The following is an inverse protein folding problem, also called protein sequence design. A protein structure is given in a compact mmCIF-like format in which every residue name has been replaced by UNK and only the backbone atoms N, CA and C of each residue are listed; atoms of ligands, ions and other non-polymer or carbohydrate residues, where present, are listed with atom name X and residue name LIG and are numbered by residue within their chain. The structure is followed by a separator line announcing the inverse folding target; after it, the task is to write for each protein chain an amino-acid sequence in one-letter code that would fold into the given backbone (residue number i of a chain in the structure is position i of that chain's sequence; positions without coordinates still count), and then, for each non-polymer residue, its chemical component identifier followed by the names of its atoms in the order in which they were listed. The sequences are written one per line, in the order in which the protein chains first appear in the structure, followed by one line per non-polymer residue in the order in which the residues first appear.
data_IF_412241702880
#
_entry.id   IF_412241702880
#
_cell.length_a   1.000
_cell.length_b   1.000
_cell.length_c   1.000
_cell.angle_alpha   90.00
_cell.angle_beta   90.00
_cell.angle_gamma   90.00
#
_symmetry.space_group_name_H-M   'P 1'
#
loop_
_entity.id
_entity.type
_entity.pdbx_description
1 polymer ?
#
# COMPACT_ATOMS: atom_id res chain seq x y z
N UNK A 1 -16.19 -26.14 4.80
CA UNK A 1 -17.67 -26.14 3.60
C UNK A 1 -17.36 -25.03 2.51
N UNK A 2 -17.01 -25.53 1.45
CA UNK A 2 -16.16 -24.33 0.47
C UNK A 2 -17.57 -23.91 -0.38
N UNK A 3 -18.14 -22.94 -0.34
CA UNK A 3 -19.24 -22.25 -0.76
C UNK A 3 -18.95 -22.29 -2.24
N UNK A 4 -19.45 -22.88 -3.13
CA UNK A 4 -19.12 -22.71 -4.93
C UNK A 4 -19.72 -21.21 -4.98
N UNK A 5 -18.70 -20.48 -5.44
CA UNK A 5 -18.96 -18.95 -5.75
C UNK A 5 -19.68 -18.78 -7.36
N UNK A 6 -21.13 -18.40 -7.32
CA UNK A 6 -22.23 -18.50 -8.32
C UNK A 6 -21.82 -17.60 -8.54
N UNK A 7 -21.37 -17.57 -10.20
CA UNK A 7 -21.38 -15.85 -11.02
C UNK A 7 -22.95 -15.37 -11.34
N UNK A 8 -22.82 -14.08 -10.83
CA UNK A 8 -24.32 -13.26 -11.06
C UNK A 8 -23.67 -12.08 -11.72
N UNK A 9 -23.81 -12.04 -13.06
CA UNK A 9 -23.41 -10.75 -13.79
C UNK A 9 -24.24 -9.45 -13.47
N UNK A 10 -25.68 -9.54 -13.17
CA UNK A 10 -26.41 -8.55 -12.34
C UNK A 10 -26.09 -7.70 -11.23
N UNK A 11 -25.27 -8.75 -10.43
CA UNK A 11 -24.59 -8.28 -9.11
C UNK A 11 -23.58 -7.90 -8.87
N UNK A 12 -22.78 -8.41 -10.20
CA UNK A 12 -21.46 -7.52 -10.56
C UNK A 12 -21.37 -6.03 -11.35
N UNK A 13 -22.72 -6.29 -12.05
CA UNK A 13 -23.18 -4.82 -12.46
C UNK A 13 -23.89 -3.39 -11.64
N UNK A 14 -23.97 -4.07 -10.74
CA UNK A 14 -24.59 -3.10 -9.38
C UNK A 14 -23.85 -2.67 -8.47
N UNK A 15 -22.68 -3.51 -8.72
CA UNK A 15 -21.77 -3.08 -7.84
C UNK A 15 -20.42 -2.38 -8.34
N UNK A 16 -20.23 -2.88 -9.55
CA UNK A 16 -19.17 -2.52 -10.04
C UNK A 16 -19.22 -0.86 -10.00
N UNK A 17 -18.65 0.06 -8.81
CA UNK A 17 -18.80 1.25 -8.64
C UNK A 17 -17.29 1.37 -8.10
N UNK A 18 -16.94 2.88 -8.17
CA UNK A 18 -15.79 3.23 -7.33
C UNK A 18 -16.02 3.06 -6.03
N UNK A 19 -14.56 2.66 -5.51
CA UNK A 19 -15.44 2.38 -3.77
C UNK A 19 -13.60 2.34 -2.65
N UNK A 20 -13.54 2.35 -1.73
CA UNK A 20 -12.23 2.67 -0.81
C UNK A 20 -11.27 0.88 -1.35
N UNK A 21 -10.25 1.73 -1.69
CA UNK A 21 -9.34 0.00 -1.64
C UNK A 21 -8.90 0.20 -0.13
N UNK A 22 -9.18 -1.27 0.39
CA UNK A 22 -8.98 -1.87 1.54
C UNK A 22 -7.81 -2.90 0.90
N UNK A 23 -6.46 -2.08 1.57
CA UNK A 23 -4.88 -2.28 1.88
C UNK A 23 -4.65 -2.63 3.15
N UNK A 24 -5.33 -1.90 3.83
CA UNK A 24 -5.11 -1.77 5.40
C UNK A 24 -6.23 -1.44 5.96
N UNK A 25 -6.38 -1.47 7.30
CA UNK A 25 -7.39 -0.65 8.15
C UNK A 25 -6.36 -0.61 9.69
N UNK A 26 -6.88 1.03 10.15
CA UNK A 26 -7.13 1.65 9.56
C UNK A 26 -6.53 2.30 7.74
N UNK A 27 -7.72 2.92 7.71
CA UNK A 27 -7.32 3.24 5.87
C UNK A 27 -6.42 4.41 5.59
N UNK A 28 -5.39 5.18 4.28
CA UNK A 28 -4.41 5.75 4.79
C UNK A 28 -4.98 7.09 4.93
N UNK A 29 -6.72 7.39 4.77
CA UNK A 29 -7.20 8.95 5.06
C UNK A 29 -7.06 9.16 6.34
N UNK A 30 -7.06 7.75 7.53
CA UNK A 30 -7.34 8.45 8.52
C UNK A 30 -5.78 8.66 9.04
N UNK A 31 -4.61 8.58 8.25
CA UNK A 31 -3.37 8.44 8.94
C UNK A 31 -3.55 10.79 9.05
N UNK A 32 -2.91 11.19 10.18
CA UNK A 32 -2.84 12.68 11.25
C UNK A 32 -1.36 13.05 11.34
N UNK A 33 -1.02 14.57 11.65
CA UNK A 33 0.03 14.56 11.61
C UNK A 33 0.54 14.17 13.30
N UNK A 34 -0.56 14.37 13.83
CA UNK A 34 -0.42 14.13 15.34
C UNK A 34 0.93 12.70 15.70
N UNK A 35 0.63 11.50 14.81
CA UNK A 35 1.56 10.64 15.33
C UNK A 35 3.01 11.03 15.09
N UNK A 36 3.54 10.99 16.51
CA UNK A 36 4.85 11.56 16.36
C UNK A 36 6.10 10.33 16.10
N UNK A 37 7.64 11.02 16.71
CA UNK A 37 8.64 9.64 16.68
C UNK A 37 8.45 9.52 17.86
N UNK A 38 7.83 9.70 18.99
CA UNK A 38 7.87 8.81 20.23
C UNK A 38 6.91 7.58 19.85
N UNK A 39 6.04 8.00 19.39
CA UNK A 39 4.84 6.75 19.25
C UNK A 39 5.53 5.85 18.04
N UNK A 40 6.30 6.34 17.60
CA UNK A 40 6.57 4.88 16.64
C UNK A 40 7.78 3.96 17.35
N UNK A 41 8.85 4.53 18.19
CA UNK A 41 9.57 4.17 19.35
C UNK A 41 8.98 3.21 19.88
N UNK A 42 7.96 3.58 20.46
CA UNK A 42 6.88 2.74 21.61
C UNK A 42 6.43 1.85 20.57
N UNK A 43 6.17 1.72 19.70
CA UNK A 43 5.37 0.64 19.13
C UNK A 43 6.77 -0.52 18.26
N UNK A 44 7.70 -0.13 18.07
CA UNK A 44 9.30 -0.90 17.36
C UNK A 44 9.79 -1.48 19.23
N UNK A 45 9.59 -1.02 20.37
CA UNK A 45 10.00 -1.70 21.52
C UNK A 45 8.71 -2.52 21.65
N UNK A 46 7.57 -2.24 21.48
CA UNK A 46 6.60 -3.34 21.73
C UNK A 46 6.71 -4.59 20.78
N UNK A 47 6.49 -4.50 19.40
CA UNK A 47 7.31 -5.27 18.01
C UNK A 47 8.29 -6.44 18.78
N UNK A 48 9.37 -5.92 19.09
CA UNK A 48 10.46 -6.24 19.64
C UNK A 48 10.18 -7.21 20.93
N UNK A 49 9.32 -7.34 21.53
CA UNK A 49 8.88 -7.74 22.82
C UNK A 49 8.03 -9.48 22.31
N UNK A 50 7.56 -8.98 20.96
CA UNK A 50 6.53 -10.20 20.55
C UNK A 50 7.67 -11.08 20.24
N UNK A 51 9.07 -11.10 19.35
CA UNK A 51 9.57 -11.62 19.01
C UNK A 51 8.94 -12.06 17.59
N UNK A 52 8.60 -10.83 16.97
CA UNK A 52 7.89 -11.16 15.68
C UNK A 52 8.31 -11.00 14.24
N UNK A 53 8.84 -12.47 13.35
CA UNK A 53 9.98 -12.04 12.52
C UNK A 53 10.09 -10.83 11.59
N UNK A 54 11.32 -10.24 11.16
CA UNK A 54 11.51 -8.67 10.75
C UNK A 54 10.91 -8.94 9.05
N UNK A 55 10.07 -8.20 8.28
CA UNK A 55 9.58 -8.10 7.19
C UNK A 55 10.45 -6.44 6.93
N UNK A 56 10.73 -6.43 6.05
CA UNK A 56 11.18 -5.28 5.62
C UNK A 56 10.77 -4.66 4.34
N UNK A 57 10.53 -3.64 3.66
CA UNK A 57 9.81 -2.77 2.49
C UNK A 57 11.28 -1.87 2.11
N UNK A 58 11.32 -1.38 0.92
CA UNK A 58 11.61 -0.68 0.62
C UNK A 58 11.22 0.21 -1.35
N UNK A 59 10.91 0.88 -1.47
CA UNK A 59 10.16 1.72 -2.24
C UNK A 59 11.18 2.41 -3.46
N UNK A 60 10.73 1.39 -4.43
CA UNK A 60 11.73 1.98 -5.75
C UNK A 60 11.18 3.07 -6.85
N UNK A 61 11.08 4.22 -6.51
CA UNK A 61 9.97 5.08 -7.16
C UNK A 61 9.91 5.35 -8.78
N UNK A 62 11.59 4.79 -9.02
CA UNK A 62 12.19 5.35 -10.57
C UNK A 62 11.47 4.30 -11.95
N UNK A 63 10.99 5.30 -12.89
CA UNK A 63 10.91 4.22 -13.96
C UNK A 63 10.84 5.54 -14.99
N UNK A 64 11.31 4.24 -16.41
CA UNK A 64 12.13 4.98 -17.61
C UNK A 64 10.94 5.48 -18.18
N UNK A 65 9.82 5.07 -18.45
CA UNK A 65 8.82 5.29 -19.58
C UNK A 65 7.66 5.60 -18.84
N UNK A 66 6.60 6.91 -19.23
CA UNK A 66 4.91 6.67 -18.34
C UNK A 66 4.41 5.48 -19.11
N UNK A 67 3.58 5.14 -18.32
CA UNK A 67 2.54 3.74 -18.32
C UNK A 67 1.20 4.27 -18.19
N UNK A 68 0.38 4.96 -19.05
CA UNK A 68 -0.93 5.80 -18.58
C UNK A 68 -1.93 5.02 -17.94
N UNK A 69 -1.48 3.77 -17.78
CA UNK A 69 -2.35 2.98 -16.81
C UNK A 69 -1.85 3.26 -15.31
N UNK A 70 -0.95 3.55 -14.80
CA UNK A 70 -0.17 3.70 -13.42
C UNK A 70 -0.41 4.79 -12.58
N UNK A 71 -0.99 4.29 -11.68
CA UNK A 71 -1.25 5.21 -10.30
C UNK A 71 0.02 5.01 -9.40
N UNK A 72 0.94 4.41 -9.15
CA UNK A 72 1.89 3.85 -8.31
C UNK A 72 2.71 5.66 -8.08
N UNK A 73 2.98 5.57 -6.73
CA UNK A 73 3.97 6.61 -6.33
C UNK A 73 5.00 6.43 -6.95
N UNK A 74 5.44 7.22 -7.74
CA UNK A 74 6.88 6.99 -9.02
C UNK A 74 7.53 8.22 -9.32
N UNK A 75 8.12 7.90 -9.73
CA UNK A 75 9.42 9.63 -10.70
C UNK A 75 9.58 8.89 -11.85
N UNK A 76 9.04 9.73 -12.79
CA UNK A 76 9.58 9.61 -14.48
C UNK A 76 10.77 9.69 -14.81
N UNK A 77 11.54 8.93 -14.84
CA UNK A 77 13.03 9.45 -15.64
C UNK A 77 13.90 8.70 -16.48
N UNK A 78 14.70 9.29 -17.68
CA UNK A 78 15.49 8.67 -18.34
C UNK A 78 17.31 8.67 -17.16
N UNK A 79 17.49 9.87 -16.66
CA UNK A 79 18.47 10.01 -16.32
C UNK A 79 18.68 8.77 -14.93
N UNK A 80 19.68 7.84 -15.28
CA UNK A 80 20.14 6.47 -14.63
C UNK A 80 21.13 7.02 -12.68
N UNK A 81 21.37 8.49 -13.51
CA UNK A 81 22.24 8.83 -12.03
C UNK A 81 21.25 9.39 -10.96
N UNK A 82 19.70 9.51 -10.88
CA UNK A 82 18.83 9.50 -10.24
C UNK A 82 18.76 8.41 -9.23
N UNK A 83 19.12 7.09 -9.67
CA UNK A 83 19.40 5.81 -9.06
C UNK A 83 20.56 5.44 -7.62
N UNK A 84 21.37 6.17 -8.04
CA UNK A 84 22.53 6.48 -7.72
C UNK A 84 23.19 7.16 -6.51
N UNK A 85 22.28 7.98 -6.13
CA UNK A 85 21.69 9.03 -4.70
C UNK A 85 20.97 8.83 -4.03
#
# INVERSE_FOLDING_TARGET
MMSTLTFDPELLRRYDRPGPRYTSYPTAPQFTAAFTGADLREHIRRSNAGGQALSIYAHMPFCASPCFYCACNRVITRDTARAER
#
